data_IF_149770044644
#
_entry.id   IF_149770044644
#
_cell.length_a   1.000
_cell.length_b   1.000
_cell.length_c   1.000
_cell.angle_alpha   90.00
_cell.angle_beta   90.00
_cell.angle_gamma   90.00
#
_symmetry.space_group_name_H-M   'P 1'
#
loop_
_entity.id
_entity.type
_entity.pdbx_description
1 polymer ?
#
# COMPACT_ATOMS: atom_id res chain seq x y z
N UNK A 1 9.57 3.53 4.63
CA UNK A 1 10.17 4.14 3.70
C UNK A 1 9.29 5.25 3.25
N UNK A 2 9.90 5.73 1.91
CA UNK A 2 9.13 7.12 1.42
C UNK A 2 8.55 7.10 0.06
N UNK A 3 7.80 7.87 -0.23
CA UNK A 3 6.98 8.20 -1.18
C UNK A 3 6.91 9.92 -1.60
N UNK A 4 7.18 10.41 -2.48
CA UNK A 4 6.91 11.69 -2.96
C UNK A 4 5.33 11.77 -3.88
N UNK A 5 4.09 12.07 -4.18
CA UNK A 5 2.83 11.99 -4.52
C UNK A 5 2.04 13.35 -4.28
N UNK A 6 2.09 14.03 -5.49
CA UNK A 6 1.26 15.47 -5.55
C UNK A 6 2.11 16.42 -4.56
N UNK A 7 3.91 16.49 -5.06
CA UNK A 7 4.69 17.19 -3.93
C UNK A 7 4.53 17.07 -2.33
N UNK A 8 3.79 15.96 -1.83
CA UNK A 8 3.53 15.60 -0.38
C UNK A 8 4.71 14.39 -0.42
N UNK A 9 5.34 14.85 0.92
CA UNK A 9 6.60 13.95 1.34
C UNK A 9 5.81 12.73 1.98
N UNK A 10 6.08 11.80 1.76
CA UNK A 10 5.10 10.58 2.66
C UNK A 10 6.12 9.25 3.05
N UNK A 11 5.50 8.70 3.99
CA UNK A 11 5.59 7.55 4.55
C UNK A 11 4.81 6.53 3.86
N UNK A 12 5.00 5.54 3.78
CA UNK A 12 4.51 4.40 3.24
C UNK A 12 4.06 3.72 4.87
N UNK A 13 2.91 3.67 4.99
CA UNK A 13 1.84 2.52 5.79
C UNK A 13 1.41 1.07 5.00
N UNK A 14 1.52 0.11 5.51
CA UNK A 14 1.30 -1.41 5.04
C UNK A 14 0.41 -1.89 6.27
N UNK A 15 -1.06 -2.16 5.98
CA UNK A 15 -2.07 -2.80 6.95
C UNK A 15 -2.32 -4.08 5.84
N UNK A 16 -4.11 -4.04 6.73
CA UNK A 16 -4.41 -5.69 5.61
C UNK A 16 -6.14 -4.74 5.38
N UNK A 17 -6.63 -4.87 4.46
CA UNK A 17 -7.91 -4.51 4.65
C UNK A 17 -8.82 -5.51 5.75
N UNK A 18 -9.99 -5.67 5.96
CA UNK A 18 -10.33 -6.37 7.27
C UNK A 18 -11.09 -7.77 7.33
N UNK A 19 -11.51 -7.69 5.79
CA UNK A 19 -12.85 -8.62 4.95
C UNK A 19 -12.13 -9.64 4.75
N UNK A 20 -11.25 -9.63 3.55
CA UNK A 20 -10.13 -10.85 3.09
C UNK A 20 -8.68 -10.59 2.90
N UNK A 21 -8.28 -9.69 3.79
CA UNK A 21 -6.67 -9.57 4.10
C UNK A 21 -6.06 -9.28 3.05
N UNK A 22 -6.31 -8.39 2.26
CA UNK A 22 -5.37 -7.61 1.35
C UNK A 22 -4.78 -6.92 1.48
N UNK A 23 -3.84 -6.90 1.35
CA UNK A 23 -2.32 -5.28 1.17
C UNK A 23 -3.26 -4.34 1.22
N UNK A 24 -3.53 -3.79 2.17
CA UNK A 24 -3.48 -2.14 2.05
C UNK A 24 -1.93 -1.06 2.36
N UNK A 25 -2.29 -0.34 1.22
CA UNK A 25 -1.20 0.84 0.84
C UNK A 25 -1.99 2.20 1.69
N UNK A 26 -1.34 3.11 2.56
CA UNK A 26 -1.49 4.36 3.01
C UNK A 26 -0.39 5.33 2.73
N UNK A 27 -0.68 6.70 2.36
CA UNK A 27 0.51 7.56 2.44
C UNK A 27 0.14 8.32 3.79
N UNK A 28 1.39 8.71 4.36
CA UNK A 28 1.24 9.10 5.69
C UNK A 28 2.22 10.39 5.58
N UNK A 29 1.91 11.59 5.80
CA UNK A 29 2.95 12.59 5.92
C UNK A 29 3.74 12.30 6.60
N UNK A 30 5.25 12.37 6.40
CA UNK A 30 6.03 12.38 6.66
C UNK A 30 6.98 13.31 7.82
N UNK A 31 7.61 12.24 8.94
CA UNK A 31 8.16 13.20 10.29
C UNK A 31 8.92 14.71 9.58
N UNK A 32 8.72 15.41 10.48
CA UNK A 32 9.39 17.14 9.95
C UNK A 32 8.70 17.49 8.75
N UNK A 33 7.20 17.55 8.46
CA UNK A 33 6.66 18.47 7.38
C UNK A 33 5.79 19.20 8.20
N UNK A 34 4.74 20.00 7.84
CA UNK A 34 3.73 20.60 7.93
C UNK A 34 2.47 19.97 8.25
N UNK A 35 2.41 18.50 8.08
CA UNK A 35 1.35 17.68 8.00
C UNK A 35 1.91 16.46 8.00
N UNK A 36 2.65 16.37 9.14
CA UNK A 36 3.40 15.18 9.81
C UNK A 36 2.16 14.18 10.42
N UNK A 37 2.17 12.87 10.16
CA UNK A 37 1.23 12.04 10.41
C UNK A 37 -0.18 12.27 9.52
N UNK A 38 -0.37 13.11 9.44
CA UNK A 38 -1.81 13.49 8.45
C UNK A 38 -2.00 12.14 7.36
N UNK A 39 -2.99 11.60 6.90
CA UNK A 39 -3.14 11.02 5.78
C UNK A 39 -3.65 11.40 4.61
N UNK A 40 -2.60 11.40 3.85
CA UNK A 40 -2.17 11.71 2.40
C UNK A 40 -2.86 11.17 1.04
N UNK A 41 -3.06 9.92 1.21
CA UNK A 41 -3.64 9.04 0.11
C UNK A 41 -3.43 7.10 0.72
N UNK A 42 -4.83 7.12 0.88
CA UNK A 42 -5.14 5.74 0.53
C UNK A 42 -4.99 5.37 -0.79
N UNK A 43 -3.63 4.44 -1.42
CA UNK A 43 -3.12 4.39 -2.86
C UNK A 43 -3.36 2.76 -3.01
N UNK A 44 -3.71 1.74 -2.07
CA UNK A 44 -4.61 0.68 -2.56
C UNK A 44 -6.28 0.97 -2.68
N UNK A 45 -7.03 -0.07 -3.46
CA UNK A 45 -8.33 -0.21 -2.97
C UNK A 45 -8.35 -1.57 -2.75
N UNK A 46 -9.84 -2.18 -1.92
CA UNK A 46 -10.15 -3.28 -1.87
C UNK A 46 -10.82 -3.79 -3.08
N UNK A 47 -10.83 -4.85 -3.13
CA UNK A 47 -11.65 -6.07 -4.40
C UNK A 47 -12.08 -7.24 -3.54
N UNK A 48 -13.23 -7.79 -4.18
CA UNK A 48 -13.58 -8.69 -3.78
C UNK A 48 -12.79 -9.94 -4.12
N UNK A 49 -11.57 -9.79 -5.07
CA UNK A 49 -10.61 -11.04 -5.23
C UNK A 49 -9.90 -11.10 -3.59
N UNK A 50 -8.99 -12.19 -3.63
CA UNK A 50 -8.14 -12.22 -2.45
C UNK A 50 -6.97 -12.38 -3.37
N UNK A 51 -5.66 -11.64 -3.03
CA UNK A 51 -5.01 -11.56 -3.59
C UNK A 51 -3.65 -12.20 -2.81
N UNK A 52 -2.55 -12.76 -3.05
CA UNK A 52 -1.50 -12.95 -2.29
C UNK A 52 -0.97 -11.93 -1.50
N UNK A 53 -0.21 -11.93 -0.57
CA UNK A 53 0.05 -10.99 0.75
C UNK A 53 0.84 -9.81 -0.05
N UNK A 54 2.27 -10.52 -1.05
CA UNK A 54 3.14 -9.61 -1.86
C UNK A 54 2.43 -9.12 -3.24
N UNK A 55 1.05 -8.93 -2.94
CA UNK A 55 0.10 -8.26 -4.42
C UNK A 55 -0.69 -7.27 -4.05
N UNK A 56 -0.71 -6.38 -4.50
CA UNK A 56 -1.27 -5.19 -4.10
C UNK A 56 -2.53 -4.87 -5.81
N UNK A 57 -3.82 -4.29 -5.33
CA UNK A 57 -4.37 -3.90 -6.22
C UNK A 57 -4.43 -2.19 -6.46
N UNK A 58 -3.34 -1.24 -6.91
CA UNK A 58 -3.79 0.05 -6.93
C UNK A 58 -4.82 0.90 -7.60
N UNK A 59 -5.20 2.18 -6.87
CA UNK A 59 -6.26 2.79 -7.01
C UNK A 59 -5.23 3.88 -7.35
N UNK A 60 -5.43 3.84 -9.10
CA UNK A 60 -4.67 4.68 -9.92
C UNK A 60 -5.73 5.94 -10.88
N UNK A 61 -6.86 6.09 -9.84
CA UNK A 61 -8.31 6.65 -10.41
C UNK A 61 -8.94 7.90 -9.00
N UNK A 62 -9.56 9.09 -9.60
CA UNK A 62 -9.81 10.24 -9.23
C UNK A 62 -8.55 10.82 -8.50
N UNK A 63 -8.56 10.91 -6.95
CA UNK A 63 -7.39 11.85 -6.29
C UNK A 63 -6.24 11.07 -6.36
N UNK A 64 -6.19 9.82 -6.26
CA UNK A 64 -4.94 9.73 -6.99
C UNK A 64 -4.45 8.54 -8.36
N UNK A 65 -4.91 9.98 -8.97
CA UNK A 65 -4.22 9.71 -10.79
C UNK A 65 -2.52 10.16 -10.16
N UNK A 66 -1.94 9.19 -11.23
CA UNK A 66 -0.14 9.23 -10.69
C UNK A 66 0.44 8.42 -9.65
N UNK A 67 -0.50 7.43 -8.53
CA UNK A 67 -0.36 6.79 -7.72
C UNK A 67 0.61 6.07 -7.90
N UNK A 68 0.52 5.25 -9.06
CA UNK A 68 1.57 3.97 -9.84
C UNK A 68 2.84 4.73 -10.09
N UNK A 69 2.86 5.32 -10.59
CA UNK A 69 4.16 6.15 -11.31
C UNK A 69 4.95 6.67 -9.96
N UNK A 70 4.08 7.24 -8.64
CA UNK A 70 4.75 7.42 -7.40
C UNK A 70 5.73 6.62 -6.37
N UNK A 71 4.57 5.40 -6.73
CA UNK A 71 4.99 3.99 -5.78
C UNK A 71 6.08 3.78 -6.75
N UNK A 72 5.97 3.22 -8.14
CA UNK A 72 6.99 2.43 -8.52
C UNK A 72 8.59 3.76 -8.85
N UNK A 73 8.27 4.47 -8.41
CA UNK A 73 9.57 5.92 -8.91
C UNK A 73 10.46 5.58 -7.18
N UNK A 74 9.34 5.22 -6.50
CA UNK A 74 9.88 5.24 -4.85
C UNK A 74 10.25 3.31 -4.54
N UNK A 75 9.79 2.54 -5.83
CA UNK A 75 10.49 1.09 -5.34
C UNK A 75 9.27 0.83 -4.62
N UNK A 76 8.08 0.80 -4.14
CA UNK A 76 7.11 0.43 -3.52
C UNK A 76 7.08 -1.20 -4.37
N UNK A 77 6.03 -0.89 -5.79
CA UNK A 77 5.50 -1.86 -6.50
C UNK A 77 6.74 -1.89 -7.22
N UNK A 78 6.77 -2.96 -8.53
CA UNK A 78 7.57 -3.38 -9.36
C UNK A 78 6.68 -2.57 -10.41
N UNK A 79 7.58 -2.27 -11.51
CA UNK A 79 7.10 -1.55 -12.64
C UNK A 79 6.43 -1.79 -13.76
N UNK A 80 5.84 -3.34 -14.07
CA UNK A 80 5.17 -3.72 -14.85
C UNK A 80 3.72 -4.26 -13.85
N UNK A 81 2.54 -3.78 -14.39
CA UNK A 81 1.33 -4.50 -13.59
C UNK A 81 1.23 -6.21 -14.12
N UNK A 82 0.77 -6.84 -12.98
CA UNK A 82 0.56 -8.39 -13.50
C UNK A 82 -0.72 -8.65 -13.76
N UNK A 83 -1.49 -7.85 -13.69
CA UNK A 83 -2.86 -7.88 -14.02
C UNK A 83 -3.65 -6.96 -13.59
N UNK A 84 -5.29 -6.77 -13.84
CA UNK A 84 -6.26 -6.33 -13.14
C UNK A 84 -7.24 -6.75 -13.44
N UNK A 85 -8.27 -5.79 -12.54
CA UNK A 85 -9.62 -5.83 -11.49
C UNK A 85 -10.63 -5.24 -12.09
N UNK A 86 -11.73 -5.30 -12.51
CA UNK A 86 -12.75 -4.61 -12.57
C UNK A 86 -13.32 -4.03 -11.55
N UNK A 87 -13.21 -3.18 -11.21
CA UNK A 87 -14.00 -2.19 -10.28
C UNK A 87 -15.44 -1.38 -10.64
N UNK A 88 -16.17 -2.19 -10.78
CA UNK A 88 -17.46 -1.24 -11.73
C UNK A 88 -17.03 -0.57 -12.99
N UNK A 89 -16.88 0.75 -13.11
CA UNK A 89 -16.15 1.63 -14.66
C UNK A 89 -14.97 1.96 -14.77
N UNK A 90 -14.15 1.23 -13.48
CA UNK A 90 -12.96 1.63 -13.73
C UNK A 90 -11.95 0.17 -13.52
N UNK A 91 -10.45 0.39 -13.75
CA UNK A 91 -10.00 -1.04 -13.13
C UNK A 91 -8.85 -0.51 -12.41
N UNK A 92 -8.95 -1.66 -11.49
CA UNK A 92 -7.29 -1.66 -10.12
C UNK A 92 -5.94 -2.99 -11.28
N UNK A 93 -5.05 -2.08 -11.46
CA UNK A 93 -4.66 -2.67 -11.93
C UNK A 93 -3.05 -3.49 -10.62
N UNK A 94 -3.44 -4.63 -11.16
CA UNK A 94 -2.50 -5.40 -9.39
C UNK A 94 -0.81 -5.54 -9.98
N UNK A 95 -0.15 -5.17 -9.11
CA UNK A 95 1.12 -4.80 -8.89
C UNK A 95 1.75 -5.97 -7.55
N UNK A 96 3.07 -6.35 -8.13
CA UNK A 96 3.86 -6.93 -6.86
C UNK A 96 4.56 -5.84 -5.85
N UNK A 97 4.78 -6.11 -4.54
CA UNK A 97 5.38 -5.90 -3.74
C UNK A 97 6.97 -5.70 -4.23
N UNK A 98 7.50 -4.82 -3.95
CA UNK A 98 8.51 -5.00 -4.38
C UNK A 98 10.10 -5.99 -3.04
N UNK A 99 11.03 -6.38 -3.06
CA UNK A 99 11.06 -6.58 -1.91
C UNK A 99 12.09 -6.23 -1.05
N UNK A 100 12.27 -4.94 -1.03
CA UNK A 100 12.36 -3.50 -0.07
C UNK A 100 10.66 -3.32 0.18
N UNK A 101 9.78 -3.07 -0.19
CA UNK A 101 8.74 -3.03 0.35
C UNK A 101 7.82 -4.22 0.98
N UNK A 102 8.53 -5.55 0.58
CA UNK A 102 8.25 -6.58 1.75
C UNK A 102 8.89 -6.38 2.81
N UNK A 103 10.20 -6.22 2.96
CA UNK A 103 10.75 -6.33 4.15
C UNK A 103 10.25 -5.07 5.22
N UNK A 104 9.63 -4.16 4.17
CA UNK A 104 9.40 -2.73 5.16
C UNK A 104 7.75 -2.98 5.93
N UNK A 105 7.13 -4.15 5.26
CA UNK A 105 5.49 -4.69 5.20
C UNK A 105 5.59 -5.19 6.62
N UNK A 106 6.79 -6.36 6.93
CA UNK A 106 7.15 -7.31 7.93
C UNK A 106 8.15 -6.00 8.90
N UNK A 107 8.20 -5.27 9.59
CA UNK A 107 8.92 -4.37 10.03
C UNK A 107 7.76 -3.92 10.65
N UNK A 108 6.49 -3.33 9.92
CA UNK A 108 5.37 -2.66 10.26
C UNK A 108 4.72 -3.49 10.96
N UNK A 109 4.27 -4.73 10.55
CA UNK A 109 3.51 -5.80 11.77
C UNK A 109 4.32 -5.75 12.77
N UNK A 110 2.83 -5.44 13.96
CA UNK A 110 3.30 -5.84 14.82
C UNK A 110 3.93 -7.27 15.66
N UNK A 111 5.01 -7.18 16.19
CA UNK A 111 5.45 -8.54 16.46
C UNK A 111 4.36 -9.89 17.49
N UNK A 112 4.15 -10.50 16.75
CA UNK A 112 2.55 -10.93 16.93
C UNK A 112 3.02 -11.73 18.22
N UNK A 113 1.76 -11.49 18.80
CA UNK A 113 1.53 -11.92 20.65
C UNK A 113 2.29 -13.44 20.58
N UNK A 114 3.87 -12.97 21.27
CA UNK A 114 4.02 -14.54 21.74
C UNK A 114 3.98 -14.07 23.07
N UNK A 115 2.73 -14.84 23.65
CA UNK A 115 2.25 -14.88 24.91
C UNK A 115 0.61 -15.46 24.52
N UNK A 116 0.61 -16.79 25.49
CA UNK A 116 0.81 -17.86 25.70
C UNK A 116 0.09 -18.92 25.93
N UNK A 117 0.54 -19.57 25.55
CA UNK A 117 -0.23 -21.29 25.51
C UNK A 117 -0.12 -21.49 27.43
N UNK A 118 -1.08 -20.98 28.00
CA UNK A 118 -0.95 -21.73 29.60
C UNK A 118 -2.08 -21.21 30.16
N UNK A 119 -2.76 -21.90 30.67
CA UNK A 119 -3.74 -22.51 31.76
C UNK A 119 -5.12 -23.30 31.20
#
# INVERSE_FOLDING_TARGET
MKVTFMNYESEVVFSSYADNGNTAIQLIGAKGTDYEGELIATASVNTDVSLASNVVAIKGWSENEGMEAALIKSNVIDSKATGLITCGFVEAKIYQLTSEAIQEQIKQEPASSANDTSH
#
